data_IF_968463715678
#
_entry.id   IF_968463715678
#
_cell.length_a   1.000
_cell.length_b   1.000
_cell.length_c   1.000
_cell.angle_alpha   90.00
_cell.angle_beta   90.00
_cell.angle_gamma   90.00
#
_symmetry.space_group_name_H-M   'P 1'
#
loop_
_entity.id
_entity.type
_entity.pdbx_description
1 polymer ?
#
# COMPACT_ATOMS: atom_id res chain seq x y z
N UNK A 1 -14.09 20.33 -17.51
CA UNK A 1 -14.19 19.09 -18.21
C UNK A 1 -13.13 18.46 -16.81
N UNK A 2 -14.04 17.46 -16.43
CA UNK A 2 -13.69 16.77 -15.50
C UNK A 2 -12.21 16.23 -15.97
N UNK A 3 -11.19 16.53 -15.19
CA UNK A 3 -9.95 15.61 -15.17
C UNK A 3 -9.76 13.61 -15.28
N UNK A 4 -9.90 13.24 -16.24
CA UNK A 4 -9.54 11.71 -15.95
C UNK A 4 -9.43 10.80 -14.84
N UNK A 5 -10.14 10.20 -13.88
CA UNK A 5 -9.88 9.58 -12.29
C UNK A 5 -8.95 8.53 -12.47
N UNK A 6 -7.67 8.38 -12.41
CA UNK A 6 -6.85 7.57 -11.65
C UNK A 6 -7.04 6.55 -10.88
N UNK A 7 -7.26 5.54 -11.17
CA UNK A 7 -6.97 3.93 -10.57
C UNK A 7 -5.70 4.38 -9.33
N UNK A 8 -5.84 4.11 -7.82
CA UNK A 8 -5.51 4.25 -6.95
C UNK A 8 -5.46 2.74 -6.16
N UNK A 9 -4.50 2.16 -5.90
CA UNK A 9 -4.67 1.10 -4.81
C UNK A 9 -4.26 1.62 -2.93
N UNK A 10 -4.75 1.84 -2.26
CA UNK A 10 -4.40 1.56 -0.80
C UNK A 10 -4.34 0.16 -0.43
N UNK A 11 -2.67 0.22 0.45
CA UNK A 11 -2.10 -0.72 0.69
C UNK A 11 -2.39 -0.38 2.43
N UNK A 12 -3.32 -1.29 2.81
CA UNK A 12 -3.77 -1.10 4.53
C UNK A 12 -2.43 -2.50 5.12
N UNK A 13 -1.77 -2.08 5.53
CA UNK A 13 -1.14 -2.85 7.27
C UNK A 13 -1.31 -2.27 8.43
N UNK A 14 -1.80 -3.39 8.84
CA UNK A 14 -1.98 -3.02 10.41
C UNK A 14 -0.77 -2.71 11.24
N UNK A 15 -0.73 -2.15 12.09
CA UNK A 15 0.21 -0.68 12.48
C UNK A 15 0.59 -1.91 13.78
N UNK A 16 1.15 -3.16 13.73
CA UNK A 16 1.78 -3.63 14.50
C UNK A 16 3.17 -3.51 14.90
N UNK A 17 3.62 -2.89 16.39
CA UNK A 17 5.24 -3.07 16.31
C UNK A 17 5.87 -4.48 16.27
N UNK A 18 7.33 -4.68 15.68
CA UNK A 18 8.08 -5.59 15.24
C UNK A 18 8.99 -5.62 16.10
N UNK A 19 9.34 -4.29 16.45
CA UNK A 19 10.90 -4.26 17.15
C UNK A 19 10.43 -4.40 18.57
N UNK A 20 11.81 -4.73 19.29
CA UNK A 20 11.17 -4.95 20.74
C UNK A 20 12.40 -3.61 21.36
N UNK A 21 12.89 -3.01 20.72
CA UNK A 21 14.00 -1.78 20.58
C UNK A 21 14.47 -0.76 19.31
N UNK A 22 14.48 0.42 19.82
CA UNK A 22 14.77 1.44 18.92
C UNK A 22 13.09 1.66 18.12
N UNK A 23 13.24 2.07 16.69
CA UNK A 23 11.65 2.13 16.01
C UNK A 23 10.96 1.13 16.05
N UNK A 24 9.71 1.41 16.08
CA UNK A 24 8.99 0.25 16.38
C UNK A 24 8.44 -0.62 15.19
N UNK A 25 8.26 0.02 14.39
CA UNK A 25 7.60 -0.42 13.15
C UNK A 25 8.40 0.01 11.94
N UNK A 26 9.85 -0.79 11.84
CA UNK A 26 11.01 -0.66 11.03
C UNK A 26 10.41 -1.26 9.61
N UNK A 27 9.41 -2.22 9.79
CA UNK A 27 8.70 -2.99 8.37
C UNK A 27 7.94 -1.23 7.83
N UNK A 28 7.82 -0.23 7.93
CA UNK A 28 7.09 0.49 7.36
C UNK A 28 8.35 0.88 6.39
N UNK A 29 9.86 1.23 6.89
CA UNK A 29 10.93 1.55 5.88
C UNK A 29 11.01 0.31 4.65
N UNK A 30 11.25 -0.74 5.14
CA UNK A 30 11.05 -1.89 4.19
C UNK A 30 10.02 -2.15 2.98
N UNK A 31 8.64 -1.48 3.72
CA UNK A 31 7.99 -1.14 2.63
C UNK A 31 7.88 -0.65 1.74
N UNK A 32 8.58 1.03 2.37
CA UNK A 32 8.61 2.21 1.28
C UNK A 32 9.47 1.39 0.23
N UNK A 33 10.89 1.17 0.73
CA UNK A 33 11.78 0.43 0.04
C UNK A 33 11.63 -0.67 -0.96
N UNK A 34 10.81 -1.52 -0.93
CA UNK A 34 10.28 -2.86 -1.74
C UNK A 34 9.14 -2.09 -2.69
N UNK A 35 8.70 -0.89 -2.43
CA UNK A 35 7.86 -0.43 -3.51
C UNK A 35 8.37 1.00 -4.36
N UNK A 36 9.32 1.41 -3.54
CA UNK A 36 10.23 2.04 -4.17
C UNK A 36 10.56 1.55 -5.80
N UNK A 37 11.57 0.22 -5.05
CA UNK A 37 12.34 -0.44 -6.05
C UNK A 37 11.46 -1.09 -7.20
N UNK A 38 10.22 -1.39 -6.77
CA UNK A 38 9.17 -1.84 -7.98
C UNK A 38 8.74 -0.56 -9.36
N UNK A 39 8.45 0.15 -8.53
CA UNK A 39 8.09 1.46 -9.01
C UNK A 39 9.62 2.38 -10.19
N UNK A 40 10.38 1.83 -9.47
CA UNK A 40 11.64 1.89 -10.58
C UNK A 40 11.99 1.14 -11.92
N UNK A 41 11.62 -0.10 -11.58
CA UNK A 41 11.35 -1.06 -13.07
C UNK A 41 10.64 -0.52 -13.62
N UNK A 42 9.69 0.29 -12.96
CA UNK A 42 8.12 1.00 -14.05
C UNK A 42 7.31 -0.19 -14.14
N UNK A 43 6.99 -0.77 -13.34
CA UNK A 43 6.09 -1.67 -13.09
C UNK A 43 4.24 -1.36 -12.50
N UNK A 44 4.62 -0.11 -11.76
CA UNK A 44 3.42 0.67 -11.43
C UNK A 44 4.49 1.75 -10.90
N UNK A 45 3.51 3.22 -10.17
CA UNK A 45 3.80 4.47 -9.47
C UNK A 45 3.41 4.40 -8.10
N UNK A 46 4.04 4.76 -7.09
CA UNK A 46 3.97 5.32 -5.56
C UNK A 46 3.23 6.52 -5.59
N UNK A 47 1.97 6.68 -5.74
CA UNK A 47 0.69 7.49 -5.92
C UNK A 47 1.24 9.08 -4.88
N UNK A 48 1.46 8.16 -3.70
CA UNK A 48 1.49 9.43 -2.34
C UNK A 48 2.18 8.87 -1.49
N UNK A 49 2.93 9.67 -0.71
CA UNK A 49 3.51 9.63 0.60
C UNK A 49 2.18 8.56 1.28
N UNK A 50 2.92 7.43 2.22
CA UNK A 50 2.31 6.65 3.09
C UNK A 50 1.88 7.67 4.36
N UNK A 51 0.76 7.31 4.64
CA UNK A 51 -0.29 7.54 5.67
C UNK A 51 -0.47 6.91 7.00
N UNK A 52 -0.75 7.28 7.85
CA UNK A 52 -1.43 6.18 9.38
C UNK A 52 -2.53 6.77 9.25
N UNK A 53 -3.94 5.43 9.46
CA UNK A 53 -5.25 5.71 9.41
C UNK A 53 -5.41 4.77 10.18
N UNK A 54 -6.05 5.57 11.87
CA UNK A 54 -6.45 4.69 12.73
C UNK A 54 -5.21 3.81 13.33
N UNK A 55 -5.43 2.62 13.29
CA UNK A 55 -4.74 1.35 13.34
C UNK A 55 -3.57 0.51 12.04
N UNK A 56 -4.02 1.44 11.36
CA UNK A 56 -2.88 0.67 10.27
C UNK A 56 -1.86 2.31 9.43
N UNK A 57 -1.30 1.40 8.74
CA UNK A 57 -0.49 2.12 7.76
C UNK A 57 -0.91 2.10 6.63
N UNK A 58 -1.01 3.10 5.65
CA UNK A 58 -1.08 3.16 3.95
C UNK A 58 -0.51 3.15 3.06
N UNK A 59 -0.02 2.71 2.51
CA UNK A 59 1.07 3.00 1.03
C UNK A 59 -0.13 3.15 0.15
N UNK A 60 0.50 3.66 -0.90
CA UNK A 60 -0.87 4.16 -2.59
C UNK A 60 -0.02 3.76 -3.42
N UNK A 61 -0.11 3.23 -4.49
CA UNK A 61 0.30 2.55 -5.78
C UNK A 61 -0.75 3.15 -6.74
N UNK A 62 -0.44 2.73 -8.00
CA UNK A 62 -0.65 4.15 -8.87
C UNK A 62 -0.32 3.56 -10.57
N UNK A 63 -0.84 3.46 -11.72
CA UNK A 63 0.26 3.52 -12.58
C UNK A 63 -0.17 2.06 -13.66
N UNK A 64 -0.53 0.93 -12.94
CA UNK A 64 -1.09 0.17 -13.26
C UNK A 64 -2.66 -0.58 -13.75
N UNK A 65 -2.63 -1.65 -14.45
CA UNK A 65 -3.89 -2.40 -14.39
C UNK A 65 -4.57 -3.04 -12.69
N UNK A 66 -5.68 -2.67 -12.25
CA UNK A 66 -6.17 -3.50 -10.95
C UNK A 66 -5.62 -4.56 -10.42
N UNK A 67 -5.13 -5.80 -11.54
CA UNK A 67 -5.44 -6.91 -11.11
C UNK A 67 -3.40 -7.13 -10.64
N UNK A 68 -2.54 -6.04 -11.49
CA UNK A 68 -1.22 -6.02 -11.38
C UNK A 68 -0.79 -5.04 -9.86
N UNK A 69 -2.14 -4.19 -9.43
CA UNK A 69 -1.50 -3.23 -8.25
C UNK A 69 -2.10 -3.91 -7.16
N UNK A 70 -3.20 -4.57 -7.41
CA UNK A 70 -3.43 -5.94 -6.47
C UNK A 70 -2.53 -6.76 -5.80
N UNK A 71 -1.48 -7.51 -6.86
CA UNK A 71 -0.91 -8.15 -6.83
C UNK A 71 0.61 -7.51 -6.24
N UNK A 72 0.64 -6.29 -6.04
CA UNK A 72 1.25 -5.72 -5.22
C UNK A 72 1.49 -5.66 -4.22
N UNK A 73 0.26 -4.99 -3.61
CA UNK A 73 -0.28 -5.66 -1.96
C UNK A 73 0.03 -6.97 -1.39
N UNK A 74 -0.23 -7.86 -2.83
CA UNK A 74 -0.26 -9.80 -2.14
C UNK A 74 1.64 -9.89 -1.60
N UNK A 75 2.60 -9.06 -2.51
CA UNK A 75 3.85 -8.67 -2.08
C UNK A 75 3.79 -8.40 -1.22
N UNK A 76 3.91 -6.74 -0.80
CA UNK A 76 3.61 -6.53 0.48
C UNK A 76 3.40 -7.46 1.53
N UNK A 77 2.11 -7.61 1.82
CA UNK A 77 1.45 -8.69 2.84
C UNK A 77 2.51 -10.07 3.02
N UNK A 78 3.27 -10.30 2.32
CA UNK A 78 4.07 -11.75 2.03
C UNK A 78 5.54 -11.22 2.43
N UNK A 79 5.75 -9.58 2.57
CA UNK A 79 7.36 -9.42 2.76
C UNK A 79 7.57 -10.09 4.49
N UNK A 80 8.69 -10.06 4.35
CA UNK A 80 9.32 -10.69 5.58
C UNK A 80 9.27 -9.70 7.05
N UNK A 81 8.48 -9.83 7.78
CA UNK A 81 8.65 -8.60 8.49
C UNK A 81 7.29 -7.75 8.78
N UNK A 82 6.84 -7.84 7.80
CA UNK A 82 5.26 -7.16 7.70
C UNK A 82 4.54 -7.69 8.27
N UNK A 83 3.46 -7.23 9.15
CA UNK A 83 2.55 -7.75 9.92
C UNK A 83 0.92 -8.66 9.23
N UNK A 84 0.85 -10.00 10.23
CA UNK A 84 -0.42 -10.37 9.57
C UNK A 84 -1.34 -9.17 9.40
N UNK A 85 -2.61 -9.33 8.18
CA UNK A 85 -3.44 -9.03 8.09
C UNK A 85 -4.00 -7.73 7.17
N UNK A 86 -2.31 -7.82 6.40
CA UNK A 86 -1.96 -6.75 5.10
C UNK A 86 -3.89 -6.73 4.18
N UNK A 87 -4.46 -6.19 3.64
CA UNK A 87 -5.65 -6.41 2.48
C UNK A 87 -5.01 -4.67 1.99
N UNK A 88 -6.00 -4.79 0.65
CA UNK A 88 -5.82 -3.74 -0.88
C UNK A 88 -7.18 -2.94 -0.37
N UNK A 89 -7.25 -1.65 -0.56
CA UNK A 89 -8.39 -0.95 -0.94
C UNK A 89 -8.62 -0.17 -2.30
N UNK A 90 -9.02 -0.55 -3.53
CA UNK A 90 -9.02 -0.25 -4.93
C UNK A 90 -9.90 1.07 -4.44
N UNK A 91 -9.86 2.04 -5.33
CA UNK A 91 -10.83 3.34 -5.70
C UNK A 91 -10.05 4.23 -6.33
N UNK A 92 -10.61 5.29 -6.71
CA UNK A 92 -10.22 6.35 -8.13
C UNK A 92 -9.44 6.99 -6.57
N UNK A 93 -8.88 8.45 -7.57
CA UNK A 93 -7.77 9.27 -6.97
C UNK A 93 -8.88 10.76 -6.01
N UNK A 94 -10.29 10.38 -6.50
CA UNK A 94 -11.07 11.63 -5.94
C UNK A 94 -11.90 10.91 -4.39
N UNK A 95 -11.95 9.29 -4.41
CA UNK A 95 -11.94 9.20 -3.20
C UNK A 95 -11.80 9.30 -1.93
N UNK A 96 -12.54 9.06 -0.49
CA UNK A 96 -11.93 9.21 0.86
C UNK A 96 -11.15 8.37 0.64
N UNK A 97 -10.34 8.38 1.71
CA UNK A 97 -8.91 7.08 2.16
C UNK A 97 -10.38 6.06 3.04
N UNK A 98 -9.48 5.02 2.71
CA UNK A 98 -10.34 4.03 3.56
C UNK A 98 -11.44 3.68 3.04
N UNK A 99 -12.01 4.26 1.92
CA UNK A 99 -13.60 4.09 1.15
C UNK A 99 -13.74 3.31 0.24
N UNK A 100 -12.52 2.87 -0.18
CA UNK A 100 -12.62 2.23 -1.25
C UNK A 100 -12.99 0.77 -1.54
N UNK A 101 -13.24 -0.19 -2.39
CA UNK A 101 -13.10 -1.75 -2.61
C UNK A 101 -12.24 -2.62 -2.28
N UNK A 102 -12.63 -3.11 -1.02
CA UNK A 102 -11.81 -4.16 -0.39
C UNK A 102 -11.36 -4.91 -1.01
N UNK A 103 -10.11 -5.61 -1.09
CA UNK A 103 -9.66 -7.07 -1.52
C UNK A 103 -8.71 -7.71 -0.68
N UNK A 104 -9.15 -8.51 -0.91
CA UNK A 104 -7.84 -9.41 0.40
C UNK A 104 -6.94 -10.12 -0.71
N UNK A 105 -5.48 -10.08 0.00
CA UNK A 105 -4.26 -10.34 -0.64
C UNK A 105 -3.45 -11.42 0.39
N UNK A 106 -4.24 -11.93 0.83
CA UNK A 106 -3.34 -13.11 1.57
C UNK A 106 -4.22 -13.98 2.10
#
# INVERSE_FOLDING_TARGET
MEEPTVLVVEIHVPLVATATAGYAYPWIDHVEELLFAGAEDGAYEVYDDGEELDDEYLFFVTGADEATLVAVAGTVARHPGVPDGVYARVADDEADMGTGRRVEVA
#
